data_IF_643854995432
#
_entry.id   IF_643854995432
#
_cell.length_a   1.000
_cell.length_b   1.000
_cell.length_c   1.000
_cell.angle_alpha   90.00
_cell.angle_beta   90.00
_cell.angle_gamma   90.00
#
_symmetry.space_group_name_H-M   'P 1'
#
loop_
_entity.id
_entity.type
_entity.pdbx_description
1 polymer ?
#
# COMPACT_ATOMS: atom_id res chain seq x y z
N UNK A 1 5.92 -7.30 -19.88
CA UNK A 1 5.03 -7.87 -18.25
C UNK A 1 4.74 -9.48 -17.87
N UNK A 2 5.25 -10.02 -17.10
CA UNK A 2 5.38 -10.85 -16.25
C UNK A 2 4.02 -11.90 -16.32
N UNK A 3 2.79 -11.66 -16.97
CA UNK A 3 1.86 -12.21 -16.47
C UNK A 3 1.29 -11.99 -15.55
N UNK A 4 1.24 -11.41 -14.69
CA UNK A 4 1.03 -11.00 -13.21
C UNK A 4 0.80 -9.67 -12.75
N UNK A 5 -0.49 -9.02 -11.62
CA UNK A 5 -0.17 -7.94 -11.17
C UNK A 5 0.67 -7.11 -10.90
N UNK A 6 1.75 -7.75 -10.08
CA UNK A 6 2.56 -7.65 -9.79
C UNK A 6 4.18 -7.01 -10.41
N UNK A 7 3.65 -7.36 -11.85
CA UNK A 7 4.49 -7.82 -12.85
C UNK A 7 4.48 -7.22 -14.25
N UNK A 8 3.12 -6.46 -14.19
CA UNK A 8 1.95 -5.30 -15.90
C UNK A 8 2.55 -4.41 -14.72
N UNK A 9 3.50 -3.39 -15.13
CA UNK A 9 2.75 -1.89 -14.22
C UNK A 9 4.20 -1.07 -15.51
N UNK A 10 3.67 0.14 -15.53
CA UNK A 10 4.47 1.06 -15.95
C UNK A 10 4.61 2.24 -15.24
N UNK A 11 6.28 2.74 -15.50
CA UNK A 11 5.89 4.13 -14.73
C UNK A 11 6.59 5.16 -15.91
N UNK A 12 6.16 6.43 -15.81
CA UNK A 12 6.49 7.25 -17.16
C UNK A 12 6.93 8.47 -16.13
N UNK A 13 8.12 9.16 -16.61
CA UNK A 13 9.16 10.24 -15.68
C UNK A 13 8.96 11.35 -16.68
N UNK A 14 8.77 12.25 -16.34
CA UNK A 14 9.54 13.85 -16.81
C UNK A 14 10.13 14.59 -15.89
N UNK A 15 11.44 15.48 -16.07
CA UNK A 15 11.53 16.24 -15.17
C UNK A 15 10.75 17.62 -14.76
N UNK A 16 10.05 17.48 -14.05
CA UNK A 16 9.49 18.54 -13.06
C UNK A 16 9.60 20.21 -13.33
N UNK A 17 8.44 20.83 -13.96
CA UNK A 17 8.35 22.31 -14.30
C UNK A 17 7.94 22.66 -12.90
N UNK A 18 7.84 22.01 -11.43
CA UNK A 18 7.59 22.69 -10.36
C UNK A 18 8.82 22.67 -9.63
N UNK A 19 8.62 24.02 -8.80
CA UNK A 19 9.51 24.39 -7.74
C UNK A 19 9.78 22.98 -5.88
N UNK A 20 9.01 22.87 -6.10
CA UNK A 20 8.71 21.65 -5.19
C UNK A 20 9.04 20.46 -4.69
N UNK A 21 9.28 19.95 -6.45
CA UNK A 21 9.89 18.72 -6.93
C UNK A 21 10.65 18.34 -7.85
N UNK A 22 11.26 17.33 -8.08
CA UNK A 22 12.69 17.40 -9.00
C UNK A 22 11.90 16.38 -10.32
N UNK A 23 11.42 15.82 -10.19
CA UNK A 23 10.55 14.83 -11.38
C UNK A 23 8.91 14.45 -11.29
N UNK A 24 8.54 14.51 -12.07
CA UNK A 24 7.10 13.87 -11.96
C UNK A 24 6.61 12.82 -12.97
N UNK A 25 6.25 11.98 -11.96
CA UNK A 25 5.89 10.44 -11.92
C UNK A 25 4.26 10.16 -12.01
N UNK A 26 3.89 9.19 -13.10
CA UNK A 26 2.93 8.59 -13.48
C UNK A 26 2.78 7.38 -13.40
N UNK A 27 2.41 6.27 -12.84
CA UNK A 27 2.10 5.32 -12.62
C UNK A 27 0.87 4.59 -13.54
N UNK A 28 0.77 3.66 -13.70
CA UNK A 28 0.27 2.85 -14.91
C UNK A 28 0.04 1.53 -14.41
N UNK A 29 -0.64 0.97 -13.96
CA UNK A 29 -1.38 -0.32 -14.21
C UNK A 29 -2.08 -1.01 -15.37
N UNK A 30 -1.22 -1.89 -15.88
CA UNK A 30 -1.74 -2.41 -17.00
C UNK A 30 -2.72 -4.16 -16.51
N UNK A 31 -3.52 -4.16 -17.53
CA UNK A 31 -4.70 -5.38 -17.16
C UNK A 31 -3.83 -6.41 -17.96
N UNK A 32 -3.62 -7.17 -17.32
CA UNK A 32 -3.23 -8.45 -17.85
C UNK A 32 -4.63 -9.63 -19.38
N UNK A 33 -5.41 -9.22 -19.23
CA UNK A 33 -6.25 -10.17 -20.42
C UNK A 33 -6.80 -9.19 -20.92
N UNK A 34 -6.91 -7.82 -21.15
CA UNK A 34 -7.73 -6.82 -22.12
C UNK A 34 -6.98 -5.43 -22.34
N UNK A 35 -7.83 -4.99 -23.32
CA UNK A 35 -6.80 -3.55 -23.40
C UNK A 35 -7.07 -2.83 -22.19
N UNK A 36 -6.63 -2.44 -21.66
CA UNK A 36 -7.17 -1.68 -20.14
C UNK A 36 -5.92 -0.92 -19.38
N UNK A 37 -5.93 0.16 -19.35
CA UNK A 37 -4.38 0.95 -18.58
C UNK A 37 -5.20 1.99 -17.17
N UNK A 38 -5.14 1.54 -16.24
CA UNK A 38 -5.74 2.26 -14.73
C UNK A 38 -4.87 3.04 -14.37
N UNK A 39 -4.87 4.65 -14.60
CA UNK A 39 -4.14 5.49 -14.05
C UNK A 39 -4.74 6.13 -12.74
N UNK A 40 -5.32 5.49 -12.14
CA UNK A 40 -5.98 6.12 -10.91
C UNK A 40 -5.16 5.37 -9.58
N UNK A 41 -4.62 4.11 -9.63
CA UNK A 41 -3.44 4.38 -8.49
C UNK A 41 -2.25 4.68 -8.46
N UNK A 42 -1.41 4.89 -7.53
CA UNK A 42 0.08 5.25 -6.95
C UNK A 42 0.29 3.70 -7.03
N UNK A 43 1.38 3.19 -7.14
CA UNK A 43 2.49 1.94 -6.58
C UNK A 43 3.36 2.49 -6.32
N UNK A 44 3.62 2.03 -4.81
CA UNK A 44 4.59 2.51 -3.96
C UNK A 44 6.16 1.39 -3.69
N UNK A 45 5.77 0.64 -4.33
CA UNK A 45 6.77 -0.42 -4.93
C UNK A 45 7.34 0.31 -6.14
N UNK A 46 6.62 0.59 -7.18
CA UNK A 46 7.68 1.21 -8.08
C UNK A 46 8.89 2.79 -7.65
N UNK A 47 7.89 3.40 -7.10
CA UNK A 47 7.90 4.71 -6.62
C UNK A 47 9.42 4.80 -5.75
N UNK A 48 10.12 2.87 -5.51
CA UNK A 48 11.25 3.00 -4.99
C UNK A 48 12.23 3.11 -6.12
N UNK A 49 11.77 2.88 -7.34
CA UNK A 49 12.61 3.02 -8.50
C UNK A 49 13.06 4.20 -9.31
N UNK A 50 11.75 4.78 -9.09
CA UNK A 50 11.70 6.37 -9.33
C UNK A 50 13.27 7.59 -9.46
N UNK A 51 13.23 7.67 -7.68
CA UNK A 51 14.93 8.14 -8.14
C UNK A 51 16.08 8.08 -8.29
N UNK A 52 16.54 6.55 -8.43
CA UNK A 52 17.30 5.56 -8.55
C UNK A 52 16.97 5.75 -10.44
N UNK A 53 16.11 5.51 -10.92
CA UNK A 53 16.06 6.00 -12.46
C UNK A 53 16.26 7.35 -12.93
N UNK A 54 15.43 8.37 -12.54
CA UNK A 54 15.46 9.68 -12.22
C UNK A 54 17.01 10.09 -12.41
N UNK A 55 18.27 9.86 -11.71
CA UNK A 55 19.44 9.95 -11.49
C UNK A 55 20.28 9.08 -12.89
N UNK A 56 19.74 7.94 -13.15
CA UNK A 56 20.70 6.99 -14.07
C UNK A 56 19.66 7.79 -15.49
N UNK A 57 18.83 8.17 -16.07
CA UNK A 57 18.24 8.75 -17.03
C UNK A 57 18.96 10.53 -17.16
N UNK A 58 19.46 11.11 -16.02
CA UNK A 58 20.37 12.69 -16.31
C UNK A 58 19.00 13.17 -16.28
N UNK A 59 17.43 12.75 -15.37
CA UNK A 59 16.78 13.90 -15.39
C UNK A 59 17.18 14.96 -14.24
N UNK A 60 17.93 13.84 -13.06
CA UNK A 60 18.13 14.75 -11.57
C UNK A 60 19.54 14.61 -11.71
N UNK A 61 20.46 15.73 -11.13
CA UNK A 61 21.61 15.29 -10.94
C UNK A 61 21.41 15.14 -9.29
N UNK A 62 22.54 14.04 -9.04
CA UNK A 62 22.68 13.97 -7.61
C UNK A 62 23.77 14.17 -6.60
N UNK A 63 23.71 14.23 -5.41
CA UNK A 63 24.54 14.49 -4.38
C UNK A 63 25.19 12.75 -3.88
N UNK A 64 26.47 13.20 -4.69
CA UNK A 64 27.43 12.41 -4.09
C UNK A 64 27.27 11.58 -2.58
N UNK A 65 27.32 10.39 -2.17
CA UNK A 65 26.74 9.47 -0.57
C UNK A 65 25.75 9.35 -0.43
N UNK A 66 24.67 10.59 -0.71
CA UNK A 66 23.06 9.98 -0.13
C UNK A 66 22.54 11.04 -1.26
N UNK A 67 21.87 10.84 -1.84
CA UNK A 67 20.94 11.66 -2.32
C UNK A 67 19.30 11.73 -2.06
N UNK A 68 18.31 12.81 -2.55
CA UNK A 68 17.13 12.88 -2.08
C UNK A 68 16.16 13.33 -3.03
N UNK A 69 15.75 12.71 -3.99
CA UNK A 69 14.79 13.09 -5.12
C UNK A 69 13.37 13.52 -4.66
N UNK A 70 12.84 14.58 -4.96
CA UNK A 70 11.25 14.90 -4.43
C UNK A 70 10.48 14.86 -5.90
N UNK A 71 9.58 14.02 -5.60
CA UNK A 71 8.82 13.24 -6.99
C UNK A 71 7.56 13.96 -6.58
N UNK A 72 6.89 14.37 -7.52
CA UNK A 72 5.08 14.65 -7.39
C UNK A 72 4.64 13.79 -8.45
N UNK A 73 3.91 12.99 -7.59
CA UNK A 73 2.94 11.63 -8.27
C UNK A 73 1.87 12.31 -8.61
N UNK A 74 1.84 12.17 -10.31
CA UNK A 74 0.68 12.58 -11.36
C UNK A 74 -1.04 12.26 -10.77
N UNK A 75 -0.93 10.96 -10.38
CA UNK A 75 -2.05 10.08 -10.08
C UNK A 75 -2.63 11.01 -8.99
N UNK A 76 -2.44 10.73 -8.07
CA UNK A 76 -2.62 11.02 -6.53
C UNK A 76 -2.37 12.81 -6.40
N UNK A 77 -1.61 13.36 -7.21
CA UNK A 77 -1.44 14.69 -6.50
C UNK A 77 -0.41 14.80 -5.31
N UNK A 78 0.20 14.36 -4.75
CA UNK A 78 1.00 13.94 -3.67
C UNK A 78 2.53 13.71 -3.83
N UNK A 79 3.21 14.10 -3.01
CA UNK A 79 4.76 14.54 -2.74
C UNK A 79 5.16 12.98 -2.55
N UNK A 80 6.56 12.21 -2.71
CA UNK A 80 7.50 11.22 -2.50
C UNK A 80 8.70 11.56 -2.39
N UNK A 81 9.42 11.57 -1.46
CA UNK A 81 10.95 11.73 -1.20
C UNK A 81 11.69 9.99 -1.44
N UNK A 82 12.63 10.14 -2.41
CA UNK A 82 13.28 8.85 -2.22
C UNK A 82 14.58 9.09 -2.13
N UNK A 83 15.33 8.58 -1.30
CA UNK A 83 16.48 8.70 -0.48
C UNK A 83 17.22 7.69 -0.33
N UNK A 84 18.46 7.45 -1.25
CA UNK A 84 19.56 6.73 -1.87
C UNK A 84 20.69 6.73 -1.62
N UNK A 85 21.73 5.99 -1.93
CA UNK A 85 23.08 6.13 -2.07
C UNK A 85 23.81 6.18 -3.26
N UNK A 86 24.34 7.14 -3.62
CA UNK A 86 25.51 7.38 -4.63
C UNK A 86 26.42 7.48 -4.33
N UNK A 87 27.45 6.93 -5.38
CA UNK A 87 28.79 6.72 -6.00
C UNK A 87 29.44 7.06 -7.24
N UNK A 88 30.10 7.40 -7.36
CA UNK A 88 30.61 7.89 -8.45
C UNK A 88 29.48 9.02 -9.78
N UNK A 89 28.62 9.15 -9.00
CA UNK A 89 27.33 9.89 -9.52
C UNK A 89 26.42 8.55 -10.65
N UNK A 90 26.76 7.38 -9.91
CA UNK A 90 25.48 6.48 -9.79
C UNK A 90 24.86 6.30 -9.03
N UNK A 91 23.37 5.13 -9.12
CA UNK A 91 22.44 4.77 -7.63
C UNK A 91 23.11 3.84 -7.21
N UNK A 92 23.34 3.35 -6.32
CA UNK A 92 24.56 2.12 -5.67
C UNK A 92 23.42 1.23 -5.23
N UNK A 93 23.07 0.19 -6.53
CA UNK A 93 22.58 -0.69 -6.01
C UNK A 93 22.61 -1.72 -5.17
N UNK A 94 23.38 -2.80 -4.64
CA UNK A 94 24.41 -3.28 -3.79
C UNK A 94 24.15 -2.94 -2.25
N UNK A 95 24.00 -3.87 -1.80
CA UNK A 95 23.88 -3.47 -0.50
C UNK A 95 23.19 -4.94 1.03
N UNK A 96 23.30 -4.04 1.85
CA UNK A 96 23.12 -5.61 2.90
C UNK A 96 21.39 -5.92 3.63
N UNK A 97 20.66 -5.12 2.57
CA UNK A 97 19.13 -4.80 3.46
C UNK A 97 18.41 -5.68 2.66
N UNK A 98 17.80 -6.69 3.48
CA UNK A 98 16.76 -7.57 2.94
C UNK A 98 15.63 -7.31 2.95
N UNK A 99 14.49 -7.39 1.72
CA UNK A 99 13.36 -6.63 1.74
C UNK A 99 12.47 -8.23 1.80
N UNK A 100 11.30 -8.01 2.87
CA UNK A 100 10.75 -10.01 2.30
C UNK A 100 10.06 -9.82 1.45
N UNK A 101 10.11 -10.95 0.67
CA UNK A 101 9.60 -11.03 -0.74
C UNK A 101 10.60 -11.06 -2.19
N UNK A 102 11.73 -10.15 -1.47
CA UNK A 102 12.88 -10.06 -2.74
C UNK A 102 13.71 -11.16 -2.51
N UNK A 103 14.65 -11.78 -3.20
CA UNK A 103 15.75 -12.89 -3.01
C UNK A 103 16.87 -12.20 -2.82
N UNK A 104 17.37 -12.11 -1.99
CA UNK A 104 18.74 -11.57 -2.00
C UNK A 104 18.93 -10.00 -1.27
N UNK A 105 19.83 -9.21 -1.37
CA UNK A 105 19.79 -7.67 -0.94
C UNK A 105 20.40 -7.00 -1.43
N UNK A 106 20.04 -5.65 -1.26
CA UNK A 106 20.32 -4.59 -1.77
C UNK A 106 20.72 -3.33 -0.86
N UNK A 107 20.79 -2.08 -1.60
CA UNK A 107 21.15 -0.96 -1.24
C UNK A 107 19.44 -0.29 -0.70
N UNK A 108 19.40 0.44 0.39
CA UNK A 108 18.17 1.00 1.08
C UNK A 108 17.80 2.33 0.32
N UNK A 109 16.68 1.86 -0.17
CA UNK A 109 16.31 3.09 -0.57
C UNK A 109 15.12 3.64 0.32
N UNK A 110 15.08 4.62 0.87
CA UNK A 110 14.03 5.50 2.12
C UNK A 110 12.83 6.46 1.65
N UNK A 111 11.85 5.44 1.33
CA UNK A 111 10.39 6.42 0.56
C UNK A 111 9.58 6.82 1.56
N UNK A 112 9.66 8.24 1.71
CA UNK A 112 8.96 9.26 2.35
C UNK A 112 7.81 9.59 1.72
N UNK A 113 6.44 9.69 1.90
CA UNK A 113 5.24 9.21 1.76
C UNK A 113 4.60 11.12 1.97
N UNK A 114 4.97 12.25 1.96
CA UNK A 114 4.48 13.44 2.34
C UNK A 114 2.99 13.59 2.24
N UNK A 115 2.64 13.78 3.16
CA UNK A 115 0.98 14.14 3.33
C UNK A 115 0.45 13.37 2.27
N UNK A 116 0.01 12.29 2.73
CA UNK A 116 -0.19 11.16 1.53
C UNK A 116 -1.60 10.92 1.24
N UNK A 117 -2.71 11.95 2.27
CA UNK A 117 -4.12 11.42 2.29
C UNK A 117 -4.80 11.97 1.50
N UNK A 118 -6.13 11.55 1.16
CA UNK A 118 -7.18 12.18 -0.04
C UNK A 118 -6.53 12.18 -1.51
N UNK A 119 -5.58 11.69 -1.96
CA UNK A 119 -4.84 11.03 -2.85
C UNK A 119 -6.52 11.16 -4.42
N UNK A 120 -7.08 9.95 -3.61
CA UNK A 120 -8.33 9.62 -5.04
C UNK A 120 -9.59 10.06 -4.30
N UNK A 121 -10.14 10.70 -2.95
CA UNK A 121 -10.97 11.53 -2.40
C UNK A 121 -10.87 12.75 -2.48
N UNK A 122 -9.69 13.18 -1.74
CA UNK A 122 -9.81 14.36 -1.01
C UNK A 122 -9.93 14.29 0.45
N UNK A 123 -10.06 13.15 1.32
CA UNK A 123 -10.14 13.13 2.18
C UNK A 123 -9.47 11.91 2.64
N UNK A 124 -8.79 11.80 4.23
CA UNK A 124 -8.22 10.21 4.62
C UNK A 124 -9.17 9.43 5.32
N UNK A 125 -10.50 9.81 5.60
CA UNK A 125 -11.74 8.91 5.67
C UNK A 125 -12.99 9.46 4.91
N UNK A 126 -13.03 8.89 3.84
CA UNK A 126 -14.18 9.54 2.89
C UNK A 126 -15.56 9.14 2.94
N UNK A 127 -16.02 8.17 3.98
CA UNK A 127 -17.13 7.72 4.18
C UNK A 127 -17.52 9.00 5.76
N UNK A 128 -16.46 9.82 5.95
CA UNK A 128 -16.80 10.80 7.23
C UNK A 128 -16.97 9.54 8.73
N UNK A 129 -16.48 8.06 8.46
CA UNK A 129 -16.65 7.52 9.64
C UNK A 129 -15.19 6.50 9.90
N UNK A 130 -14.82 6.64 11.29
CA UNK A 130 -13.37 5.62 11.61
C UNK A 130 -13.77 4.26 10.95
N UNK A 131 -14.67 3.88 11.49
CA UNK A 131 -15.85 2.50 11.01
C UNK A 131 -17.03 2.40 10.76
N UNK A 132 -17.11 1.94 8.96
CA UNK A 132 -18.53 1.76 8.56
C UNK A 132 -18.41 -0.19 8.88
N UNK A 133 -19.97 -0.14 8.76
CA UNK A 133 -20.95 -1.67 8.90
C UNK A 133 -21.17 -1.43 7.92
N UNK A 134 -20.89 -2.78 6.97
CA UNK A 134 -21.31 -2.93 5.88
C UNK A 134 -22.36 -4.35 5.92
N UNK A 135 -23.74 -4.23 5.58
CA UNK A 135 -24.67 -4.95 5.90
C UNK A 135 -25.60 -5.82 4.51
N UNK A 136 -25.27 -7.02 4.76
CA UNK A 136 -25.91 -8.32 3.68
C UNK A 136 -27.05 -8.42 3.58
N UNK A 137 -27.61 -8.93 2.90
CA UNK A 137 -28.96 -9.20 2.75
C UNK A 137 -29.45 -10.21 3.27
N UNK A 138 -28.49 -11.44 3.94
CA UNK A 138 -28.74 -12.27 4.83
C UNK A 138 -28.86 -11.82 6.83
N UNK A 139 -28.56 -11.00 6.39
CA UNK A 139 -28.10 -10.42 7.98
C UNK A 139 -26.98 -9.98 8.56
N UNK A 140 -26.19 -10.90 8.21
CA UNK A 140 -24.60 -10.57 8.08
C UNK A 140 -23.78 -9.24 8.64
N UNK A 141 -23.01 -9.00 8.97
CA UNK A 141 -22.30 -7.57 8.53
C UNK A 141 -20.70 -7.56 8.95
N UNK A 142 -19.82 -6.82 8.30
CA UNK A 142 -18.52 -6.71 8.44
C UNK A 142 -18.90 -5.40 8.35
N UNK A 143 -17.76 -5.01 9.72
CA UNK A 143 -16.70 -3.31 9.77
C UNK A 143 -15.57 -3.86 8.97
N UNK A 144 -15.67 -2.01 8.57
CA UNK A 144 -14.79 -1.71 7.28
C UNK A 144 -14.01 -0.82 8.13
N UNK A 145 -12.87 0.02 7.65
CA UNK A 145 -12.43 1.05 7.93
C UNK A 145 -11.84 1.65 6.08
N UNK A 146 -12.91 2.91 5.90
CA UNK A 146 -12.28 3.01 4.50
C UNK A 146 -11.29 4.04 4.36
N UNK A 147 -9.88 4.24 3.78
CA UNK A 147 -8.95 4.84 4.37
C UNK A 147 -8.40 5.24 3.03
N UNK A 148 -8.29 6.78 3.10
CA UNK A 148 -7.51 7.28 1.32
C UNK A 148 -6.36 7.88 2.12
N UNK A 149 -4.85 6.94 2.15
CA UNK A 149 -3.94 7.48 2.24
C UNK A 149 -2.78 6.72 1.39
N UNK A 150 -2.27 7.30 0.59
CA UNK A 150 -1.47 6.44 -0.66
C UNK A 150 -1.59 6.09 -1.81
N UNK A 151 -2.98 5.34 -1.34
CA UNK A 151 -4.45 4.66 -2.28
C UNK A 151 -5.41 4.66 -1.15
N UNK A 152 -6.59 4.34 -1.85
CA UNK A 152 -7.86 4.57 -1.47
C UNK A 152 -8.08 2.78 -1.04
N UNK A 153 -8.17 2.50 0.13
CA UNK A 153 -8.11 1.26 0.90
C UNK A 153 -8.91 1.14 1.90
N UNK A 154 -10.26 -0.20 1.12
CA UNK A 154 -10.89 -0.75 2.16
C UNK A 154 -10.26 -1.68 3.31
N UNK A 155 -10.27 -1.26 4.75
CA UNK A 155 -9.36 -2.32 5.85
C UNK A 155 -10.63 -3.01 6.37
N UNK A 156 -10.71 -4.30 5.91
CA UNK A 156 -11.92 -5.04 6.75
C UNK A 156 -11.70 -6.18 8.04
N UNK A 157 -12.36 -5.72 9.01
CA UNK A 157 -11.94 -6.71 10.20
C UNK A 157 -12.60 -8.42 9.62
N UNK A 158 -11.43 -9.03 9.86
CA UNK A 158 -11.08 -10.81 9.10
C UNK A 158 -12.35 -10.93 10.23
N UNK A 159 -12.18 -10.98 12.01
CA UNK A 159 -13.07 -11.66 12.37
C UNK A 159 -14.52 -11.11 12.33
N UNK A 160 -15.10 -10.29 11.74
CA UNK A 160 -16.61 -9.76 11.27
C UNK A 160 -16.75 -10.87 9.91
N UNK A 161 -16.40 -11.39 9.14
CA UNK A 161 -16.49 -12.05 7.86
C UNK A 161 -17.36 -13.25 8.56
N UNK A 162 -18.15 -13.61 7.60
CA UNK A 162 -19.66 -14.33 8.02
C UNK A 162 -18.94 -16.26 7.74
N UNK A 163 -18.06 -16.51 6.83
CA UNK A 163 -17.40 -17.61 6.62
C UNK A 163 -16.16 -18.05 7.60
N UNK A 164 -16.13 -17.01 8.32
CA UNK A 164 -14.83 -17.19 9.15
C UNK A 164 -13.61 -17.33 8.70
N UNK A 165 -12.75 -15.56 8.92
CA UNK A 165 -11.21 -16.01 8.19
C UNK A 165 -10.52 -16.76 9.10
N UNK A 166 -9.24 -17.33 8.56
CA UNK A 166 -8.47 -17.95 8.84
C UNK A 166 -7.20 -17.56 8.40
N UNK A 167 -6.49 -16.20 9.00
CA UNK A 167 -5.07 -16.49 8.79
C UNK A 167 -4.17 -17.41 9.39
N UNK A 168 -3.09 -18.12 9.00
CA UNK A 168 -1.98 -17.04 8.21
C UNK A 168 -1.85 -17.85 6.90
N UNK A 169 -2.46 -18.87 6.78
CA UNK A 169 -2.12 -19.83 5.49
C UNK A 169 -2.71 -19.13 4.19
N UNK A 170 -2.44 -18.47 3.48
CA UNK A 170 -3.15 -17.76 1.75
C UNK A 170 -2.08 -19.03 1.44
N UNK A 171 -3.11 -19.72 0.71
CA UNK A 171 -2.76 -20.23 -0.62
C UNK A 171 -2.42 -19.44 -1.92
N UNK A 172 -2.16 -19.40 -3.49
CA UNK A 172 -1.60 -18.81 -4.10
C UNK A 172 -3.08 -17.86 -4.83
N UNK A 173 -4.27 -18.49 -4.48
CA UNK A 173 -5.23 -18.33 -4.67
C UNK A 173 -6.60 -17.52 -3.86
N UNK A 174 -7.61 -17.16 -3.85
CA UNK A 174 -8.57 -16.50 -2.90
C UNK A 174 -9.81 -17.74 -2.67
N UNK A 175 -10.03 -18.18 -1.85
CA UNK A 175 -10.77 -19.27 -1.90
C UNK A 175 -12.45 -19.12 -2.62
N UNK A 176 -13.22 -19.43 -3.66
CA UNK A 176 -14.45 -18.44 -3.94
C UNK A 176 -15.37 -17.87 -3.37
N UNK A 177 -15.80 -18.31 -2.71
CA UNK A 177 -16.40 -17.41 -1.08
C UNK A 177 -16.16 -16.59 -1.00
N UNK A 178 -14.71 -16.36 -0.18
CA UNK A 178 -14.15 -15.02 0.16
C UNK A 178 -14.03 -14.01 -0.98
N UNK A 179 -12.84 -14.60 -2.05
CA UNK A 179 -13.37 -13.69 -2.81
C UNK A 179 -14.26 -12.96 -3.49
N UNK A 180 -15.52 -13.63 -3.65
CA UNK A 180 -16.93 -12.88 -4.14
C UNK A 180 -17.44 -11.81 -2.48
N UNK A 181 -17.18 -12.09 -1.57
CA UNK A 181 -17.27 -11.10 -0.55
C UNK A 181 -16.51 -10.20 -0.15
N UNK A 182 -14.86 -10.16 -0.06
CA UNK A 182 -14.10 -9.19 -0.96
C UNK A 182 -14.42 -8.18 -2.06
N UNK A 183 -14.96 -8.99 -3.06
CA UNK A 183 -15.35 -8.02 -4.12
C UNK A 183 -16.86 -7.04 -4.09
N UNK A 184 -17.55 -7.81 -3.23
CA UNK A 184 -18.90 -7.54 -3.04
C UNK A 184 -18.54 -6.31 -2.27
N UNK A 185 -18.07 -6.08 -0.74
CA UNK A 185 -17.44 -5.09 0.10
C UNK A 185 -16.61 -3.76 -0.87
N UNK A 186 -15.97 -4.49 -1.92
CA UNK A 186 -14.68 -3.39 -2.35
C UNK A 186 -16.14 -2.37 -3.02
N UNK A 187 -16.90 -3.24 -4.08
CA UNK A 187 -18.06 -2.35 -4.78
C UNK A 187 -18.34 -1.52 -4.50
N UNK A 188 -19.41 -2.17 -3.06
CA UNK A 188 -20.64 -1.42 -2.01
C UNK A 188 -20.01 0.11 -1.66
N UNK A 189 -18.37 0.14 -1.20
CA UNK A 189 -17.63 1.71 -1.05
C UNK A 189 -17.73 1.94 -2.11
N UNK A 190 -16.79 1.29 -3.68
CA UNK A 190 -16.82 2.08 -4.90
C UNK A 190 -17.86 2.56 -5.53
N UNK A 191 -19.17 2.38 -4.89
CA UNK A 191 -20.54 3.24 -5.09
C UNK A 191 -20.47 3.98 -4.77
N UNK A 192 -20.50 3.67 -3.06
CA UNK A 192 -20.70 5.26 -1.93
C UNK A 192 -19.88 6.04 -1.85
N UNK A 193 -18.56 6.02 -2.66
CA UNK A 193 -17.83 6.76 -3.40
C UNK A 193 -18.02 7.77 -4.52
N UNK A 194 -18.83 7.24 -5.07
CA UNK A 194 -19.06 7.48 -6.42
C UNK A 194 -17.73 7.34 -7.06
N UNK A 195 -17.02 6.44 -7.38
CA UNK A 195 -15.90 5.94 -7.82
C UNK A 195 -16.01 5.65 -9.40
N UNK A 196 -17.56 4.70 -9.39
CA UNK A 196 -17.67 4.84 -10.60
C UNK A 196 -19.53 4.80 -10.44
N UNK A 197 -20.09 4.84 -11.95
CA UNK A 197 -21.23 5.22 -11.85
C UNK A 197 -21.78 3.76 -11.87
N UNK A 198 -22.59 3.60 -11.61
CA UNK A 198 -23.98 2.54 -11.68
C UNK A 198 -23.89 1.61 -12.97
N UNK A 199 -23.84 2.14 -13.96
CA UNK A 199 -23.56 1.70 -15.43
C UNK A 199 -22.65 0.95 -15.28
N UNK A 200 -21.36 1.42 -14.47
CA UNK A 200 -19.93 0.74 -14.84
C UNK A 200 -19.98 -0.49 -14.83
N UNK A 201 -19.06 -2.00 -15.55
CA UNK A 201 -19.06 -3.47 -14.98
C UNK A 201 -17.67 -3.07 -14.65
N UNK A 202 -17.64 -3.63 -13.28
CA UNK A 202 -16.81 -3.24 -12.28
C UNK A 202 -16.19 -4.72 -12.17
N UNK A 203 -14.65 -4.64 -12.34
CA UNK A 203 -14.07 -6.31 -12.46
C UNK A 203 -12.62 -5.96 -12.14
N UNK A 204 -12.10 -6.68 -10.72
CA UNK A 204 -10.86 -6.88 -10.23
C UNK A 204 -9.50 -6.51 -11.26
N UNK A 205 -9.97 -7.14 -11.97
CA UNK A 205 -8.90 -6.95 -13.28
C UNK A 205 -8.87 -5.81 -13.65
N UNK A 206 -9.77 -4.77 -14.01
CA UNK A 206 -9.42 -3.52 -14.16
C UNK A 206 -9.86 -2.25 -13.99
N UNK A 207 -10.52 -2.51 -12.45
CA UNK A 207 -10.49 -1.55 -11.42
C UNK A 207 -9.70 -1.39 -9.95
N UNK A 208 -8.34 -1.04 -10.31
CA UNK A 208 -7.44 -1.25 -9.59
C UNK A 208 -8.30 -0.09 -7.81
N UNK A 209 -8.87 0.48 -7.86
CA UNK A 209 -9.23 1.32 -6.43
C UNK A 209 -10.76 0.91 -6.08
N UNK A 210 -11.38 1.09 -5.06
CA UNK A 210 -10.40 1.05 -3.98
C UNK A 210 -9.68 -0.16 -3.74
N UNK A 211 -8.56 -0.16 -3.21
CA UNK A 211 -7.78 -1.39 -2.75
C UNK A 211 -8.58 -2.40 -1.49
N UNK A 212 -8.52 -3.14 -1.20
CA UNK A 212 -9.26 -4.14 -0.42
C UNK A 212 -7.72 -5.28 0.29
N UNK A 213 -7.89 -4.81 1.73
CA UNK A 213 -7.29 -5.46 3.09
C UNK A 213 -8.08 -6.18 4.15
N UNK A 214 -7.61 -6.77 3.99
CA UNK A 214 -8.19 -7.95 5.54
C UNK A 214 -7.11 -7.75 6.68
N UNK A 215 -7.30 -7.30 7.76
CA UNK A 215 -6.97 -7.41 8.81
C UNK A 215 -7.08 -8.61 10.25
N UNK A 216 -6.26 -8.69 10.76
CA UNK A 216 -6.70 -9.30 12.36
C UNK A 216 -5.29 -9.29 13.35
N UNK A 217 -5.79 -9.52 14.54
CA UNK A 217 -5.15 -9.54 15.50
C UNK A 217 -3.82 -10.21 15.10
N UNK A 218 -2.28 -9.89 15.85
CA UNK A 218 -1.06 -10.61 15.94
C UNK A 218 -1.47 -11.85 16.23
N UNK A 219 -1.19 -12.85 14.89
CA UNK A 219 -0.75 -14.54 15.59
C UNK A 219 0.35 -15.35 15.42
N UNK A 220 1.35 -16.53 15.29
CA UNK A 220 2.00 -16.47 15.06
C UNK A 220 1.95 -17.40 13.26
N UNK A 221 2.81 -17.20 12.36
CA UNK A 221 2.63 -18.06 11.29
C UNK A 221 4.09 -18.50 10.78
N UNK A 222 3.87 -19.50 9.86
CA UNK A 222 4.82 -19.33 8.76
C UNK A 222 4.82 -18.59 7.41
N UNK A 223 5.83 -17.79 7.47
CA UNK A 223 5.91 -17.04 6.00
C UNK A 223 6.07 -17.79 4.66
N UNK A 224 5.65 -17.39 3.83
CA UNK A 224 5.59 -18.48 2.18
C UNK A 224 7.32 -18.29 2.12
N UNK A 225 8.32 -18.17 2.74
CA UNK A 225 9.98 -18.80 2.72
C UNK A 225 9.77 -19.58 3.74
N UNK A 226 8.82 -20.04 4.68
CA UNK A 226 9.43 -20.90 5.73
C UNK A 226 9.24 -20.44 7.02
N UNK A 227 9.90 -18.90 6.95
CA UNK A 227 10.22 -18.26 8.10
C UNK A 227 8.77 -18.21 9.13
N UNK A 228 9.68 -18.83 10.55
CA UNK A 228 8.55 -18.70 11.84
C UNK A 228 7.98 -17.17 12.03
N UNK A 229 7.40 -16.57 11.89
CA UNK A 229 7.17 -15.08 12.40
C UNK A 229 5.88 -15.03 13.55
N UNK A 230 6.56 -14.85 15.10
CA UNK A 230 6.09 -14.46 16.17
C UNK A 230 5.41 -13.42 15.94
N UNK A 231 4.47 -13.46 17.35
CA UNK A 231 3.69 -12.51 17.38
C UNK A 231 3.88 -11.25 17.87
N UNK A 232 5.06 -11.08 19.01
CA UNK A 232 5.96 -9.90 18.98
C UNK A 232 6.36 -9.22 17.90
N UNK A 233 6.61 -9.90 16.94
CA UNK A 233 7.45 -8.95 15.88
C UNK A 233 6.21 -8.23 14.65
N UNK A 234 4.79 -8.99 15.08
CA UNK A 234 3.31 -8.03 14.66
C UNK A 234 2.56 -7.03 15.13
N UNK A 235 2.42 -6.17 14.80
CA UNK A 235 1.42 -5.01 15.26
C UNK A 235 0.19 -5.13 14.69
N UNK A 236 -0.02 -6.43 13.25
CA UNK A 236 -0.99 -6.13 12.57
C UNK A 236 -0.94 -7.37 11.58
N UNK A 237 -1.33 -8.25 11.63
CA UNK A 237 -2.00 -9.58 10.45
C UNK A 237 -2.53 -8.61 9.31
N UNK A 238 -2.05 -8.41 8.18
CA UNK A 238 -2.63 -8.03 6.77
C UNK A 238 -2.65 -9.11 5.80
N UNK A 239 -3.37 -8.99 4.99
CA UNK A 239 -3.45 -9.69 3.61
C UNK A 239 -4.12 -9.10 2.37
N UNK A 240 -3.44 -8.28 1.54
CA UNK A 240 -4.29 -7.25 0.86
C UNK A 240 -4.89 -8.34 -0.46
N UNK A 241 -5.87 -7.70 -1.42
CA UNK A 241 -6.28 -8.60 -2.93
C UNK A 241 -5.52 -7.25 -3.61
N UNK A 242 -5.18 -7.81 -4.52
CA UNK A 242 -4.66 -6.58 -6.06
C UNK A 242 -4.98 -7.32 -7.38
N UNK A 243 -5.86 -7.08 -7.89
CA UNK A 243 -6.54 -7.23 -9.18
C UNK A 243 -7.33 -8.26 -9.20
N UNK A 244 -7.94 -8.97 -7.72
CA UNK A 244 -8.67 -9.85 -7.42
C UNK A 244 -7.70 -11.04 -7.06
N UNK A 245 -6.53 -10.79 -6.96
CA UNK A 245 -5.26 -11.88 -6.54
C UNK A 245 -4.67 -11.71 -5.19
N UNK A 246 -4.51 -12.75 -4.44
CA UNK A 246 -3.52 -12.64 -3.33
C UNK A 246 -2.34 -11.79 -3.55
N UNK A 247 -1.71 -10.65 -2.68
CA UNK A 247 -0.96 -10.32 -3.12
C UNK A 247 0.54 -11.14 -2.48
N UNK A 248 1.55 -11.56 -2.64
CA UNK A 248 2.38 -12.35 -2.47
C UNK A 248 3.33 -11.46 -1.29
N UNK A 249 3.11 -10.29 -1.05
CA UNK A 249 3.93 -9.57 0.01
C UNK A 249 2.86 -8.53 0.58
N UNK A 250 3.22 -7.27 0.60
CA UNK A 250 1.86 -6.55 0.67
C UNK A 250 2.42 -4.88 0.24
N UNK A 251 1.10 -4.33 -0.32
CA UNK A 251 1.27 -2.81 -1.66
C UNK A 251 2.16 -1.75 -0.59
N UNK A 252 3.00 -1.64 -0.66
CA UNK A 252 3.51 0.02 -0.11
C UNK A 252 2.59 1.19 0.28
N UNK A 253 1.42 1.19 -0.94
CA UNK A 253 0.48 2.33 -0.55
C UNK A 253 -0.67 1.38 0.13
N UNK A 254 -0.54 0.23 0.20
CA UNK A 254 -1.52 -0.04 1.37
C UNK A 254 -1.36 -0.11 3.04
N UNK A 255 0.19 -0.66 2.65
CA UNK A 255 1.13 -0.42 3.61
C UNK A 255 0.86 1.22 4.52
N UNK A 256 0.70 2.41 3.89
CA UNK A 256 0.64 3.47 4.41
C UNK A 256 -0.60 3.60 4.90
N UNK A 257 -1.70 3.62 3.86
CA UNK A 257 -3.24 3.56 4.40
C UNK A 257 -3.20 2.92 5.90
N UNK A 258 -2.91 1.32 5.76
CA UNK A 258 -3.51 0.23 6.77
C UNK A 258 -2.15 0.85 8.08
N UNK A 259 -1.25 1.46 7.94
CA UNK A 259 -0.21 2.19 9.07
C UNK A 259 -1.22 3.30 9.69
N UNK A 260 -1.44 4.07 8.80
CA UNK A 260 -2.17 5.45 9.63
C UNK A 260 -3.83 5.13 10.16
N UNK A 261 -4.33 3.76 10.16
CA UNK A 261 -5.43 3.21 10.32
C UNK A 261 -5.19 2.82 11.83
N UNK A 262 -4.30 1.87 12.10
CA UNK A 262 -3.69 1.68 13.08
C UNK A 262 -2.88 2.41 14.34
N UNK A 263 -2.94 3.28 13.82
CA UNK A 263 -1.98 4.70 14.82
C UNK A 263 -3.62 5.41 15.37
N UNK A 264 -4.44 5.84 14.17
CA UNK A 264 -6.01 6.27 14.68
C UNK A 264 -7.14 5.66 15.85
N UNK A 265 -7.13 6.17 16.64
CA UNK A 265 -7.61 5.51 18.07
C UNK A 265 -9.33 4.93 17.39
N UNK A 266 -9.48 4.08 17.26
CA UNK A 266 -11.11 3.56 17.05
C UNK A 266 -11.42 3.13 15.73
N UNK A 267 -10.20 3.43 15.00
CA UNK A 267 -10.70 2.63 13.46
C UNK A 267 -10.57 1.08 13.84
N UNK A 268 -10.92 0.36 12.69
CA UNK A 268 -10.80 -1.11 12.46
C UNK A 268 -9.50 -1.77 12.96
N UNK A 269 -8.76 -1.11 12.47
CA UNK A 269 -7.26 -2.12 12.50
C UNK A 269 -6.82 -1.16 14.05
N UNK A 270 -7.25 -0.25 14.61
CA UNK A 270 -6.34 0.67 15.81
C UNK A 270 -7.10 -0.77 16.86
N UNK A 271 -8.40 -1.37 16.81
CA UNK A 271 -8.59 -2.10 17.87
C UNK A 271 -8.64 -3.68 17.87
N UNK A 272 -7.51 -4.08 16.24
CA UNK A 272 -6.82 -5.18 16.17
C UNK A 272 -5.53 -5.54 16.40
N UNK A 273 -4.81 -4.07 16.60
CA UNK A 273 -3.54 -3.77 16.40
C UNK A 273 -2.98 -3.89 17.81
N UNK A 274 -1.90 -4.80 18.42
CA UNK A 274 -0.76 -4.90 19.56
C UNK A 274 -0.17 -3.98 19.69
N UNK A 275 -0.40 -2.91 20.32
CA UNK A 275 0.23 -1.33 20.80
C UNK A 275 1.31 -1.59 21.67
N UNK A 276 1.42 -2.92 22.06
CA UNK A 276 2.03 -3.25 23.64
C UNK A 276 3.79 -2.97 23.35
N UNK A 277 4.46 -2.47 24.32
CA UNK A 277 5.57 -1.35 23.78
C UNK A 277 6.72 -1.53 23.00
N UNK A 278 6.41 -1.21 22.05
CA UNK A 278 7.74 -1.59 20.30
C UNK A 278 8.22 -0.23 20.71
N UNK A 279 9.54 0.02 20.38
CA UNK A 279 10.31 1.43 20.50
C UNK A 279 9.64 1.73 18.72
N UNK A 280 9.34 3.39 19.17
CA UNK A 280 9.44 4.12 18.14
C UNK A 280 8.15 3.89 17.25
N UNK A 281 7.47 5.17 16.62
CA UNK A 281 6.52 4.71 15.68
C UNK A 281 6.11 3.64 14.50
N UNK A 282 6.74 3.07 14.79
CA UNK A 282 7.02 1.84 13.49
C UNK A 282 5.22 1.30 13.64
N UNK A 283 4.71 1.03 12.96
CA UNK A 283 3.43 -0.57 12.79
C UNK A 283 4.27 -1.55 11.40
N UNK A 284 4.67 -2.71 12.41
CA UNK A 284 4.61 -4.15 11.58
C UNK A 284 3.90 -4.66 10.87
N UNK A 285 3.96 -4.62 9.47
CA UNK A 285 2.71 -5.37 9.17
C UNK A 285 3.02 -6.98 8.91
N UNK A 286 2.34 -7.77 9.63
CA UNK A 286 2.73 -9.29 9.26
C UNK A 286 2.01 -9.71 7.64
N UNK A 287 3.06 -10.07 6.69
CA UNK A 287 2.15 -10.21 5.56
C UNK A 287 2.88 -11.43 4.96
N UNK A 288 2.47 -12.00 3.64
CA UNK A 288 2.48 -13.15 3.56
C UNK A 288 4.14 -13.51 3.80
N UNK A 289 5.06 -12.77 2.46
CA UNK A 289 6.45 -13.12 2.95
C UNK A 289 7.32 -12.47 4.04
N UNK A 290 6.60 -11.84 5.01
CA UNK A 290 6.86 -11.91 6.70
C UNK A 290 6.32 -10.48 7.08
N UNK A 291 7.10 -9.47 7.52
CA UNK A 291 7.03 -8.59 7.96
C UNK A 291 7.50 -7.15 7.51
N UNK A 292 6.86 -6.32 7.58
CA UNK A 292 6.97 -4.71 6.36
C UNK A 292 6.81 -3.92 7.99
N UNK A 293 7.84 -3.30 8.43
CA UNK A 293 7.95 -1.77 9.39
C UNK A 293 7.24 -0.93 7.85
N UNK A 294 6.66 -0.15 8.93
CA UNK A 294 5.96 1.10 8.06
C UNK A 294 5.94 2.71 9.26
N UNK A 295 6.87 3.29 9.16
CA UNK A 295 6.49 4.41 10.31
C UNK A 295 5.87 5.47 9.76
N UNK A 296 5.02 5.84 10.84
CA UNK A 296 3.89 6.75 10.38
C UNK A 296 3.63 7.98 11.54
N UNK A 297 3.30 8.96 11.31
CA UNK A 297 2.45 10.31 11.98
C UNK A 297 1.62 10.81 11.74
N UNK A 298 0.79 10.67 12.33
CA UNK A 298 -0.72 11.02 12.50
C UNK A 298 -0.81 11.80 13.08
N UNK A 299 -1.21 13.30 13.03
CA UNK A 299 -1.80 14.86 13.96
C UNK A 299 -3.31 14.90 13.81
N UNK A 300 -4.19 15.28 15.00
CA UNK A 300 -5.45 15.62 14.88
C UNK A 300 -4.97 17.17 14.50
N UNK A 301 -5.99 17.74 13.37
CA UNK A 301 -5.81 19.28 13.14
C UNK A 301 -7.34 19.59 12.87
N UNK A 302 -7.90 20.97 13.58
CA UNK A 302 -9.20 21.34 13.67
C UNK A 302 -10.29 19.61 13.53
N UNK A 303 -10.31 19.04 14.19
CA UNK A 303 -10.94 18.03 14.85
C UNK A 303 -10.59 16.99 13.45
N UNK A 304 -9.97 17.29 12.44
CA UNK A 304 -9.56 16.14 11.37
C UNK A 304 -8.46 15.41 11.98
N UNK A 305 -7.98 13.98 11.57
CA UNK A 305 -7.03 13.40 11.38
C UNK A 305 -6.59 13.68 9.95
N UNK A 306 -5.33 13.86 10.27
CA UNK A 306 -4.12 14.14 8.98
C UNK A 306 -3.16 13.00 8.83
N UNK A 307 -2.47 12.79 7.92
CA UNK A 307 -1.13 11.94 7.81
C UNK A 307 -0.05 13.16 7.72
N UNK A 308 0.83 13.18 8.52
CA UNK A 308 2.02 13.91 8.04
C UNK A 308 2.87 13.40 7.00
N UNK A 309 3.34 12.06 7.70
CA UNK A 309 4.34 11.10 6.16
C UNK A 309 4.23 9.93 6.90
N UNK A 310 4.49 8.91 5.89
CA UNK A 310 4.96 7.92 5.82
C UNK A 310 6.43 7.42 5.11
N UNK A 311 6.77 6.52 6.19
CA UNK A 311 8.02 6.34 5.60
C UNK A 311 8.33 4.62 5.59
N UNK A 312 8.90 4.25 4.58
CA UNK A 312 9.70 2.92 4.20
C UNK A 312 10.44 2.49 4.08
N UNK A 313 11.40 1.60 4.13
CA UNK A 313 12.67 0.88 3.53
C UNK A 313 12.40 0.30 2.58
N UNK A 314 12.36 0.39 1.10
CA UNK A 314 12.78 -0.50 -0.15
C UNK A 314 14.48 -1.01 -0.43
N UNK A 315 14.16 -1.65 -1.35
CA UNK A 315 15.71 -1.81 -2.56
C UNK A 315 15.09 -1.45 -3.85
N UNK A 316 16.10 -1.30 -5.23
CA UNK A 316 15.75 -0.74 -6.32
C UNK A 316 16.91 -1.53 -6.99
N UNK A 317 16.82 -2.26 -8.27
CA UNK A 317 17.96 -2.99 -8.84
C UNK A 317 17.55 -2.55 -10.69
N UNK A 318 18.20 -1.89 -11.68
CA UNK A 318 17.99 -2.11 -13.10
C UNK A 318 17.87 -3.68 -13.34
N UNK A 319 17.23 -4.54 -14.46
CA UNK A 319 17.12 -5.48 -14.88
C UNK A 319 17.64 -5.71 -16.37
#
# INVERSE_FOLDING_TARGET
GGATPTTSKVAILSRSFRSDADVDYTFAQVAIDRPAVDYRPNCGNISAAVGPFAVQAGLVRPTEGRTIVRIFNTNTERYIEAEFLVEGGQFVADGDIAIPGVPGHGSPVYLTFIRPDGGATGSLFPTGNLVDRIMFSDGSAVDVSVVDAGNLTVIVDGSSLPDGWDAPWFSDDVDFSLGQWLERIRQEIGYQLNLYTPTTSIHPATHALPKITVVDSPRPYLSRAGQNILPEQITIIARAITMGKPHPAYPLTGGTALAACVKIPGTVANRLASLSPKPSGLVHIGHPSGVTPVDVSVSMVEGHWQVEATRSVRTARPL
#
